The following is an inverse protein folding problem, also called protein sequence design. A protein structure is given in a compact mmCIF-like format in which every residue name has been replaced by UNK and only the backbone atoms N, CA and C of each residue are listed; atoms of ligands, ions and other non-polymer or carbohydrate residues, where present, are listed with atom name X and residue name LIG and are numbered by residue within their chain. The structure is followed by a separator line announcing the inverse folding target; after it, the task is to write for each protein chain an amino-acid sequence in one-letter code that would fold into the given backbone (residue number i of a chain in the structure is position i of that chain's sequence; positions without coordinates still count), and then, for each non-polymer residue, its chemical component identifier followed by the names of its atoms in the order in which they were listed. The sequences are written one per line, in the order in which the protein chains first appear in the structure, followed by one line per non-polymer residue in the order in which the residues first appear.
data_IF_711853234833
#
_entry.id   IF_711853234833
#
_cell.length_a   1.000
_cell.length_b   1.000
_cell.length_c   1.000
_cell.angle_alpha   90.00
_cell.angle_beta   90.00
_cell.angle_gamma   90.00
#
_symmetry.space_group_name_H-M   'P 1'
#
loop_
_entity.id
_entity.type
_entity.pdbx_description
1 polymer ?
#
# COMPACT_ATOMS: atom_id res chain seq x y z
N UNK A 1 7.93 7.77 0.76
CA UNK A 1 6.56 7.20 0.41
C UNK A 1 5.69 7.65 -0.62
N UNK A 2 4.81 6.61 -1.29
CA UNK A 2 4.31 7.07 -2.00
C UNK A 2 3.59 8.57 -2.30
N UNK A 3 3.73 9.19 -3.37
CA UNK A 3 3.37 10.44 -3.70
C UNK A 3 4.01 11.74 -2.34
N UNK A 4 4.81 11.55 -1.99
CA UNK A 4 5.40 12.40 -0.50
C UNK A 4 5.84 13.91 -1.11
N UNK A 5 6.41 13.92 -2.95
CA UNK A 5 6.69 15.16 -3.11
C UNK A 5 5.88 15.92 -3.79
N UNK A 6 4.54 14.85 -3.99
CA UNK A 6 3.17 15.79 -4.47
C UNK A 6 2.24 16.64 -3.22
N UNK A 7 2.61 15.63 -2.20
CA UNK A 7 1.71 16.00 -1.12
C UNK A 7 2.05 16.56 -0.59
N UNK A 8 3.41 16.86 -0.51
CA UNK A 8 4.25 18.33 0.22
C UNK A 8 4.02 19.59 -0.02
N UNK A 9 4.19 19.43 -1.85
CA UNK A 9 3.63 20.85 -2.24
C UNK A 9 1.94 21.38 -2.66
N UNK A 10 0.98 20.20 -2.59
CA UNK A 10 0.03 20.74 -2.50
C UNK A 10 -0.59 21.12 -0.88
N UNK A 11 0.07 20.37 0.11
CA UNK A 11 -0.43 20.88 1.39
C UNK A 11 0.35 22.48 1.60
N UNK A 12 1.53 22.64 1.04
CA UNK A 12 1.66 24.26 1.27
C UNK A 12 0.88 25.07 0.77
N UNK A 13 0.19 24.88 -1.02
CA UNK A 13 -0.30 25.69 -1.40
C UNK A 13 -1.91 25.38 -0.28
N UNK A 14 -2.65 24.64 0.13
CA UNK A 14 -3.84 24.44 0.68
C UNK A 14 -3.26 25.06 1.76
N UNK A 15 -2.35 25.54 2.82
CA UNK A 15 -2.00 25.67 3.87
C UNK A 15 -2.04 27.62 4.04
N UNK A 16 -1.57 27.56 2.74
CA UNK A 16 -1.56 29.33 2.65
C UNK A 16 -3.07 29.79 2.19
N UNK A 17 -3.84 28.89 0.99
CA UNK A 17 -5.93 29.01 1.37
C UNK A 17 -6.24 29.20 2.24
N UNK A 18 -5.96 28.48 3.30
CA UNK A 18 -6.69 28.26 5.09
C UNK A 18 -5.95 29.17 5.26
N UNK A 19 -5.17 30.10 5.56
CA UNK A 19 -4.87 31.24 6.33
C UNK A 19 -5.46 32.29 5.73
N UNK A 20 -6.32 32.18 4.70
CA UNK A 20 -6.85 33.54 3.78
C UNK A 20 -8.08 33.39 4.56
N UNK A 21 -8.62 34.45 5.65
CA UNK A 21 -10.42 34.34 6.06
C UNK A 21 -11.51 34.71 4.79
N UNK A 22 -10.95 35.71 3.86
CA UNK A 22 -11.79 35.65 2.79
C UNK A 22 -10.90 35.34 1.70
N UNK A 23 -11.08 34.87 0.41
CA UNK A 23 -10.67 34.46 -0.61
C UNK A 23 -11.36 35.06 -1.68
N UNK A 24 -10.30 36.01 -2.43
CA UNK A 24 -10.76 36.27 -3.85
C UNK A 24 -10.72 35.49 -4.85
N UNK A 25 -11.28 35.66 -6.09
CA UNK A 25 -10.89 34.94 -7.40
C UNK A 25 -9.50 34.31 -8.10
N UNK A 26 -8.89 35.70 -7.93
CA UNK A 26 -7.60 35.80 -7.93
C UNK A 26 -6.68 34.93 -6.79
N UNK A 27 -6.93 34.75 -6.29
CA UNK A 27 -6.80 33.75 -4.94
C UNK A 27 -6.76 32.26 -5.33
N UNK A 28 -8.23 32.24 -5.83
CA UNK A 28 -8.15 30.64 -5.97
C UNK A 28 -7.44 30.40 -7.38
N UNK A 29 -7.70 31.31 -8.33
CA UNK A 29 -6.70 31.46 -9.36
C UNK A 29 -5.06 30.79 -9.71
N UNK A 30 -4.83 31.86 -8.42
CA UNK A 30 -3.30 31.39 -8.15
C UNK A 30 -2.92 30.38 -7.54
N UNK A 31 -3.24 30.17 -6.57
CA UNK A 31 -3.46 28.66 -6.06
C UNK A 31 -3.30 27.53 -7.29
N UNK A 32 -4.58 27.47 -7.66
CA UNK A 32 -4.79 26.84 -9.05
C UNK A 32 -3.42 26.97 -9.65
N UNK A 33 -2.66 27.50 -10.05
CA UNK A 33 -1.58 27.75 -11.01
C UNK A 33 -0.85 27.03 -10.01
N UNK A 34 -0.29 26.77 -8.65
CA UNK A 34 0.34 26.42 -8.15
C UNK A 34 -0.07 24.64 -7.98
N UNK A 35 -1.41 24.05 -7.72
CA UNK A 35 -1.63 23.11 -7.73
C UNK A 35 -1.03 22.66 -9.73
N UNK A 36 -1.07 23.88 -11.13
CA UNK A 36 -1.04 22.40 -11.44
C UNK A 36 0.64 22.65 -11.79
N UNK A 37 1.29 23.58 -11.53
CA UNK A 37 2.53 23.14 -11.70
C UNK A 37 3.38 21.78 -10.41
N UNK A 38 2.39 21.81 -9.50
CA UNK A 38 2.53 20.34 -8.89
C UNK A 38 2.74 19.21 -9.41
N UNK A 39 1.16 19.17 -10.22
CA UNK A 39 0.32 18.09 -10.93
C UNK A 39 1.67 17.86 -11.88
N UNK A 40 1.91 19.08 -12.55
CA UNK A 40 2.96 18.73 -13.70
C UNK A 40 4.60 18.34 -13.49
N UNK A 41 5.36 18.70 -12.36
CA UNK A 41 6.52 18.03 -11.70
C UNK A 41 6.55 16.91 -11.33
N UNK A 42 5.22 16.61 -10.80
CA UNK A 42 5.03 15.01 -10.29
C UNK A 42 4.53 14.08 -11.50
N UNK A 43 4.96 14.44 -13.39
CA UNK A 43 4.79 13.92 -14.18
C UNK A 43 3.37 13.90 -15.02
N UNK A 44 2.60 14.14 -14.19
CA UNK A 44 1.23 13.94 -14.46
C UNK A 44 0.47 14.32 -16.02
N UNK A 45 0.40 13.74 -16.59
CA UNK A 45 0.00 14.18 -18.10
C UNK A 45 -0.35 15.25 -18.61
N UNK A 46 -0.15 16.05 -19.08
CA UNK A 46 -0.18 17.50 -19.52
C UNK A 46 -2.14 17.67 -20.05
N UNK A 47 -2.30 16.80 -20.45
CA UNK A 47 -4.10 17.09 -20.97
C UNK A 47 -5.36 16.47 -19.83
N UNK A 48 -4.61 15.68 -19.03
CA UNK A 48 -5.17 15.32 -18.41
C UNK A 48 -5.07 16.68 -16.55
N UNK A 49 -3.51 17.10 -16.35
CA UNK A 49 -3.66 18.26 -15.80
C UNK A 49 -4.56 19.59 -16.30
N UNK A 50 -4.72 19.90 -17.63
CA UNK A 50 -5.45 20.91 -18.22
C UNK A 50 -7.06 20.58 -17.57
N UNK A 51 -7.31 19.24 -17.88
CA UNK A 51 -9.03 18.93 -18.14
C UNK A 51 -9.18 19.55 -16.12
N UNK A 52 -8.40 18.69 -15.43
CA UNK A 52 -8.38 18.51 -14.09
C UNK A 52 -8.41 20.25 -13.21
N UNK A 53 -7.75 21.24 -13.87
CA UNK A 53 -7.65 22.60 -13.33
C UNK A 53 -8.73 23.00 -13.97
N UNK A 54 -9.17 22.89 -14.83
CA UNK A 54 -10.63 23.96 -16.20
C UNK A 54 -11.73 23.23 -14.83
N UNK A 55 -12.16 22.44 -14.78
CA UNK A 55 -13.18 21.37 -13.75
C UNK A 55 -12.66 22.08 -12.84
N UNK A 56 -11.76 21.82 -11.95
CA UNK A 56 -11.42 22.56 -10.51
C UNK A 56 -11.81 24.25 -10.21
N UNK A 57 -11.24 24.75 -11.58
CA UNK A 57 -11.55 26.38 -11.46
C UNK A 57 -13.14 27.03 -11.70
N UNK A 58 -13.95 26.07 -12.64
CA UNK A 58 -15.51 26.46 -12.96
C UNK A 58 -16.49 26.03 -11.81
N UNK A 59 -16.34 25.01 -10.57
CA UNK A 59 -16.34 24.85 -9.68
C UNK A 59 -16.01 25.60 -8.25
N UNK A 60 -14.74 25.88 -8.52
CA UNK A 60 -13.76 26.88 -6.94
C UNK A 60 -14.65 28.21 -7.06
N UNK A 61 -14.82 28.80 -8.28
CA UNK A 61 -15.07 30.27 -8.45
C UNK A 61 -16.27 30.61 -8.46
N UNK A 62 -16.96 29.40 -8.46
CA UNK A 62 -18.65 29.64 -7.99
C UNK A 62 -19.33 30.65 -6.69
N UNK A 63 -20.22 31.42 -6.69
CA UNK A 63 -20.63 32.71 -5.78
C UNK A 63 -20.88 31.58 -4.04
N UNK A 64 -21.37 30.44 -4.37
CA UNK A 64 -21.31 29.76 -3.18
C UNK A 64 -20.41 29.78 -2.29
N UNK A 65 -19.19 29.13 -2.89
CA UNK A 65 -17.76 28.87 -2.51
C UNK A 65 -17.30 30.55 -1.95
N UNK A 66 -16.73 30.98 -3.00
CA UNK A 66 -16.75 32.32 -2.49
C UNK A 66 -17.36 33.22 -1.23
N UNK A 67 -18.79 33.10 -1.20
CA UNK A 67 -19.28 33.60 0.28
C UNK A 67 -19.33 33.11 1.38
N UNK A 68 -19.04 31.47 0.67
CA UNK A 68 -19.49 30.12 1.88
C UNK A 68 -18.31 30.62 3.04
N UNK A 69 -18.72 30.37 4.60
CA UNK A 69 -18.08 30.70 5.84
C UNK A 69 -16.41 30.14 6.28
N UNK A 70 -16.18 29.28 4.92
CA UNK A 70 -14.51 28.76 5.19
C UNK A 70 -14.68 28.03 3.63
N UNK A 71 -14.74 29.22 2.79
CA UNK A 71 -14.11 29.03 1.44
C UNK A 71 -12.69 28.37 1.11
N UNK A 72 -11.72 28.97 1.75
CA UNK A 72 -10.57 27.66 1.84
C UNK A 72 -10.93 26.28 1.68
N UNK A 73 -11.51 25.86 2.55
CA UNK A 73 -11.69 24.34 2.90
C UNK A 73 -13.14 23.59 1.61
N UNK A 74 -13.59 24.81 1.10
CA UNK A 74 -14.65 24.55 0.09
C UNK A 74 -13.60 24.05 -1.26
N UNK A 75 -12.44 24.76 -1.46
CA UNK A 75 -11.43 24.71 -2.90
C UNK A 75 -11.00 23.46 -2.39
N UNK A 76 -10.19 22.74 -0.94
CA UNK A 76 -9.97 21.96 -0.97
C UNK A 76 -10.80 20.71 -1.26
N UNK A 77 -12.06 20.76 -0.81
CA UNK A 77 -12.98 19.68 -0.88
C UNK A 77 -13.36 19.62 -2.35
N UNK A 78 -13.20 20.32 -3.28
CA UNK A 78 -13.68 20.16 -4.90
C UNK A 78 -12.66 19.88 -5.61
N UNK A 79 -11.41 20.25 -4.65
CA UNK A 79 -9.76 19.36 -5.71
C UNK A 79 -9.67 18.00 -5.30
N UNK A 80 -10.02 17.62 -3.73
CA UNK A 80 -10.37 15.89 -3.80
C UNK A 80 -11.17 15.18 -4.42
N UNK A 81 -12.46 15.97 -4.57
CA UNK A 81 -13.82 15.24 -5.25
C UNK A 81 -13.39 15.28 -6.63
N UNK A 82 -12.90 16.25 -7.15
CA UNK A 82 -12.11 15.91 -8.90
C UNK A 82 -10.67 15.30 -8.72
N UNK A 83 -9.98 15.42 -8.07
CA UNK A 83 -9.25 13.93 -7.91
C UNK A 83 -9.51 12.35 -7.89
N UNK A 84 -10.65 12.18 -7.05
CA UNK A 84 -11.38 10.84 -6.94
C UNK A 84 -12.04 10.27 -8.06
N UNK A 85 -12.82 11.40 -8.89
CA UNK A 85 -13.26 11.58 -9.86
C UNK A 85 -12.29 11.36 -11.43
N UNK A 86 -10.98 11.76 -11.07
CA UNK A 86 -10.18 11.57 -12.22
C UNK A 86 -9.18 10.26 -12.08
N UNK A 87 -9.24 9.74 -10.84
CA UNK A 87 -8.81 8.22 -10.28
C UNK A 87 -9.90 7.15 -10.75
N UNK A 88 -10.78 7.57 -11.21
CA UNK A 88 -11.91 6.81 -11.39
C UNK A 88 -13.27 6.15 -10.71
N UNK A 89 -13.39 7.17 -9.57
CA UNK A 89 -14.82 7.62 -8.64
C UNK A 89 -15.50 6.61 -7.99
N UNK A 90 -14.88 5.36 -8.24
CA UNK A 90 -15.22 3.96 -7.32
C UNK A 90 -14.03 3.39 -7.50
N UNK A 91 -14.14 2.70 -6.65
CA UNK A 91 -13.33 1.30 -6.55
C UNK A 91 -13.83 -0.11 -7.63
N UNK A 92 -12.86 -0.28 -8.20
CA UNK A 92 -13.19 -1.34 -9.20
C UNK A 92 -12.79 -2.86 -8.56
N UNK A 93 -13.20 -4.47 -8.91
CA UNK A 93 -13.01 -5.20 -8.35
C UNK A 93 -13.01 -6.10 -9.86
N UNK A 94 -11.93 -7.12 -9.72
CA UNK A 94 -11.70 -8.13 -10.83
C UNK A 94 -13.08 -9.06 -11.13
N UNK A 95 -13.81 -9.12 -12.27
CA UNK A 95 -15.06 -9.37 -11.96
C UNK A 95 -14.57 -11.13 -12.24
N UNK A 96 -15.03 -11.89 -11.95
CA UNK A 96 -15.11 -13.34 -11.67
C UNK A 96 -16.54 -13.94 -11.94
N UNK A 97 -15.92 -14.90 -13.13
CA UNK A 97 -17.06 -15.90 -13.58
C UNK A 97 -18.18 -16.39 -11.98
N UNK A 98 -19.55 -16.70 -12.50
CA UNK A 98 -20.61 -17.22 -11.35
C UNK A 98 -20.50 -18.33 -11.16
N UNK A 99 -20.33 -18.91 -10.05
CA UNK A 99 -20.46 -20.57 -9.56
C UNK A 99 -19.20 -21.17 -9.36
N UNK A 100 -19.20 -21.96 -9.93
CA UNK A 100 -17.89 -23.00 -10.38
C UNK A 100 -17.02 -22.56 -11.91
N UNK A 101 -17.43 -21.87 -12.72
CA UNK A 101 -17.16 -21.61 -14.16
C UNK A 101 -15.69 -20.85 -13.66
N UNK A 102 -14.59 -21.96 -14.24
CA UNK A 102 -13.21 -20.73 -14.65
C UNK A 102 -13.47 -19.55 -14.92
N UNK A 103 -12.74 -18.80 -14.31
CA UNK A 103 -12.52 -17.06 -15.03
C UNK A 103 -10.78 -17.20 -15.26
N UNK A 104 -10.40 -16.99 -16.36
CA UNK A 104 -9.26 -17.07 -17.15
C UNK A 104 -8.90 -15.63 -17.32
N UNK A 105 -7.76 -15.53 -16.07
CA UNK A 105 -6.99 -13.69 -16.12
C UNK A 105 -5.34 -14.21 -16.97
N UNK A 106 -5.46 -12.75 -17.96
CA UNK A 106 -4.05 -13.02 -18.45
C UNK A 106 -3.62 -11.69 -17.97
N UNK A 107 -2.17 -11.60 -17.58
CA UNK A 107 -1.36 -10.51 -17.18
C UNK A 107 -0.43 -10.61 -18.21
N UNK A 108 -0.66 -8.77 -18.71
CA UNK A 108 0.34 -8.61 -19.65
C UNK A 108 1.26 -7.47 -19.04
N UNK A 109 2.28 -6.42 -19.80
CA UNK A 109 3.02 -5.96 -19.50
C UNK A 109 4.60 -5.96 -19.75
N UNK A 110 5.16 -4.94 -19.55
CA UNK A 110 6.69 -5.35 -20.28
C UNK A 110 7.51 -5.56 -19.46
N UNK A 111 9.19 -6.06 -19.93
CA UNK A 111 9.71 -6.50 -19.08
C UNK A 111 10.21 -5.80 -17.50
N UNK A 112 10.45 -6.17 -16.24
CA UNK A 112 10.76 -5.81 -15.21
C UNK A 112 9.53 -4.98 -14.60
N UNK A 113 8.33 -4.83 -15.19
CA UNK A 113 7.03 -4.05 -14.56
C UNK A 113 6.28 -4.91 -13.06
N UNK A 114 7.02 -6.32 -12.89
CA UNK A 114 6.81 -6.83 -11.67
C UNK A 114 5.57 -8.11 -12.24
N UNK A 115 5.01 -8.26 -13.15
CA UNK A 115 4.02 -9.42 -13.55
C UNK A 115 3.86 -10.53 -12.49
N UNK A 116 5.02 -11.50 -12.74
CA UNK A 116 5.06 -12.53 -12.00
C UNK A 116 5.33 -12.55 -10.73
N UNK A 117 5.84 -11.26 -10.13
CA UNK A 117 5.14 -11.17 -8.63
C UNK A 117 3.97 -10.62 -8.49
N UNK A 118 3.48 -10.13 -9.01
CA UNK A 118 1.75 -9.58 -9.36
C UNK A 118 0.79 -10.35 -9.32
N UNK A 119 1.35 -11.32 -10.37
CA UNK A 119 0.81 -12.47 -10.82
C UNK A 119 0.30 -13.54 -9.56
N UNK A 120 1.41 -13.77 -8.86
CA UNK A 120 1.61 -14.58 -7.72
C UNK A 120 0.47 -13.94 -6.18
N UNK A 121 1.10 -12.44 -6.19
CA UNK A 121 0.58 -12.01 -4.92
C UNK A 121 -1.13 -12.03 -5.30
N UNK A 122 -1.68 -11.82 -6.57
CA UNK A 122 -3.31 -11.96 -6.52
C UNK A 122 -3.59 -13.07 -6.68
N UNK A 123 -3.26 -14.18 -6.84
CA UNK A 123 -3.63 -15.56 -6.74
C UNK A 123 -3.67 -15.74 -4.90
N UNK A 124 -2.66 -15.18 -4.52
CA UNK A 124 -2.51 -15.25 -3.11
C UNK A 124 -3.85 -14.90 -2.38
N UNK A 125 -4.06 -13.69 -3.01
CA UNK A 125 -5.57 -13.12 -2.26
C UNK A 125 -6.79 -13.40 -2.67
N UNK A 126 -6.71 -14.10 -4.04
CA UNK A 126 -7.99 -14.89 -4.00
C UNK A 126 -8.47 -16.06 -3.34
N UNK A 127 -7.03 -16.94 -3.31
CA UNK A 127 -6.51 -18.11 -2.07
C UNK A 127 -7.29 -17.67 -0.66
N UNK A 128 -6.95 -16.24 -0.20
CA UNK A 128 -7.83 -15.97 0.89
C UNK A 128 -9.07 -15.40 1.26
N UNK A 129 -9.23 -15.39 -0.02
CA UNK A 129 -11.28 -15.56 -0.42
C UNK A 129 -11.86 -16.47 -1.13
N UNK A 130 -10.81 -18.12 -0.42
CA UNK A 130 -11.50 -19.10 -0.78
C UNK A 130 -11.53 -19.42 -1.88
N UNK A 131 -10.95 -18.64 -3.00
CA UNK A 131 -10.74 -19.52 -4.33
C UNK A 131 -9.73 -20.61 -4.43
N UNK A 132 -9.63 -21.12 -5.55
CA UNK A 132 -8.64 -21.84 -6.22
C UNK A 132 -8.12 -21.98 -7.09
N UNK A 133 -7.01 -20.82 -7.06
CA UNK A 133 -6.14 -20.08 -8.59
C UNK A 133 -5.38 -20.94 -8.64
N UNK A 134 -4.97 -21.10 -10.34
CA UNK A 134 -4.53 -21.72 -10.73
C UNK A 134 -3.00 -20.97 -11.11
N UNK A 135 -1.88 -21.09 -11.25
CA UNK A 135 -0.85 -20.13 -11.70
C UNK A 135 -0.45 -21.01 -12.76
N UNK A 136 0.25 -19.86 -14.26
CA UNK A 136 -0.03 -20.69 -15.31
C UNK A 136 1.15 -20.00 -16.31
N UNK A 137 2.51 -20.32 -16.22
CA UNK A 137 3.69 -20.22 -16.71
C UNK A 137 3.82 -20.05 -18.29
N UNK A 138 3.09 -18.66 -18.94
CA UNK A 138 3.48 -18.74 -20.12
C UNK A 138 4.21 -18.15 -20.90
N UNK A 139 5.62 -17.78 -19.91
CA UNK A 139 7.03 -16.52 -20.15
C UNK A 139 8.07 -17.82 -20.47
N UNK A 140 7.69 -18.88 -21.66
CA UNK A 140 8.86 -19.45 -22.15
C UNK A 140 9.90 -19.16 -22.20
N UNK A 141 10.24 -18.13 -22.96
CA UNK A 141 11.23 -17.29 -23.11
C UNK A 141 12.35 -17.42 -22.01
N UNK A 142 12.24 -17.86 -20.83
CA UNK A 142 13.25 -17.20 -19.63
C UNK A 142 13.11 -18.36 -19.12
N UNK A 143 13.87 -19.25 -18.66
CA UNK A 143 13.50 -21.00 -17.83
C UNK A 143 13.72 -19.95 -16.34
N UNK A 144 14.60 -18.95 -16.14
CA UNK A 144 14.18 -18.49 -14.98
C UNK A 144 12.39 -17.84 -14.58
N UNK A 145 12.48 -17.26 -15.71
CA UNK A 145 10.96 -16.75 -14.81
C UNK A 145 9.73 -18.06 -14.54
N UNK A 146 10.11 -18.95 -15.42
CA UNK A 146 8.94 -20.33 -14.63
C UNK A 146 9.70 -20.53 -13.26
N UNK A 147 10.87 -20.59 -13.13
CA UNK A 147 11.51 -21.14 -11.19
C UNK A 147 10.89 -20.13 -10.73
N UNK A 148 10.64 -18.37 -10.62
CA UNK A 148 10.52 -17.49 -10.14
C UNK A 148 8.94 -17.67 -9.72
N UNK A 149 8.28 -17.73 -11.00
CA UNK A 149 6.76 -18.16 -10.41
C UNK A 149 6.46 -19.39 -9.80
N UNK A 150 7.23 -20.46 -9.56
CA UNK A 150 6.84 -21.28 -8.82
C UNK A 150 7.10 -21.31 -7.36
N UNK A 151 8.37 -20.89 -7.20
CA UNK A 151 9.29 -19.93 -6.19
C UNK A 151 7.86 -19.11 -5.34
N UNK A 152 7.43 -18.40 -6.23
CA UNK A 152 6.63 -17.40 -5.87
C UNK A 152 4.90 -18.32 -5.22
N UNK A 153 5.09 -19.37 -6.19
CA UNK A 153 3.59 -20.14 -6.29
C UNK A 153 3.45 -20.84 -4.82
N UNK A 154 4.40 -21.44 -4.47
CA UNK A 154 5.16 -22.19 -3.21
C UNK A 154 4.32 -21.06 -1.81
N UNK A 155 5.49 -19.96 -2.29
CA UNK A 155 5.18 -18.89 -0.99
C UNK A 155 3.96 -18.18 -0.94
N UNK A 156 2.79 -18.49 -1.70
CA UNK A 156 1.33 -18.56 -1.65
C UNK A 156 0.80 -19.79 -1.03
N UNK A 157 1.54 -20.52 -1.30
CA UNK A 157 0.96 -21.93 -1.11
C UNK A 157 -0.06 -22.25 -2.16
N UNK A 158 -0.07 -21.53 -3.53
CA UNK A 158 -0.81 -21.66 -4.88
C UNK A 158 -0.67 -22.89 -5.86
N UNK A 159 -0.98 -23.34 -6.48
CA UNK A 159 -1.33 -24.52 -7.58
C UNK A 159 -0.35 -23.71 -8.86
N UNK A 160 0.26 -24.46 -9.24
CA UNK A 160 1.02 -24.14 -10.30
C UNK A 160 1.34 -24.97 -11.57
N UNK A 161 1.27 -24.79 -12.96
CA UNK A 161 1.51 -25.49 -13.67
C UNK A 161 1.92 -24.87 -14.78
N UNK A 162 2.98 -25.78 -15.26
CA UNK A 162 4.10 -25.34 -16.42
C UNK A 162 4.27 -26.62 -17.88
N UNK A 163 4.11 -26.13 -18.55
CA UNK A 163 4.65 -27.78 -19.66
C UNK A 163 6.66 -26.95 -20.16
N UNK A 164 7.00 -26.39 -19.32
CA UNK A 164 8.60 -25.97 -19.77
C UNK A 164 8.36 -25.61 -21.06
N UNK A 165 9.56 -24.69 -21.18
CA UNK A 165 9.64 -24.08 -22.44
C UNK A 165 10.15 -24.55 -23.88
N UNK A 166 9.12 -25.52 -24.54
CA UNK A 166 9.28 -26.15 -25.76
C UNK A 166 7.85 -25.89 -26.29
N UNK A 167 6.84 -25.37 -25.43
CA UNK A 167 5.67 -25.28 -26.07
C UNK A 167 5.65 -23.70 -26.17
N UNK A 168 4.28 -23.53 -27.36
CA UNK A 168 3.84 -22.56 -27.06
C UNK A 168 3.06 -21.63 -26.06
N UNK A 169 2.91 -20.39 -25.81
CA UNK A 169 2.38 -20.16 -24.57
C UNK A 169 0.43 -20.49 -24.86
N UNK A 170 -0.18 -20.16 -25.96
CA UNK A 170 -1.59 -20.45 -26.34
C UNK A 170 -1.53 -21.95 -26.16
N UNK A 171 -0.91 -23.03 -26.46
CA UNK A 171 -1.16 -24.46 -25.96
C UNK A 171 -0.84 -24.20 -24.87
N UNK A 172 -0.04 -24.02 -23.92
CA UNK A 172 0.38 -24.06 -22.31
C UNK A 172 -0.95 -23.62 -21.81
N UNK A 173 -1.59 -22.06 -22.57
CA UNK A 173 -2.77 -22.15 -21.43
C UNK A 173 -4.30 -23.13 -21.91
N UNK A 174 -3.71 -23.18 -23.04
CA UNK A 174 -5.22 -24.50 -23.47
C UNK A 174 -5.23 -25.63 -22.62
N UNK A 175 -4.25 -26.36 -22.56
CA UNK A 175 -4.15 -27.63 -21.44
C UNK A 175 -4.15 -26.85 -19.80
N UNK A 176 -3.56 -25.85 -19.75
CA UNK A 176 -4.08 -24.88 -18.14
C UNK A 176 -5.40 -25.13 -18.04
N UNK A 177 -5.86 -24.53 -18.56
CA UNK A 177 -7.61 -24.45 -18.99
C UNK A 177 -8.45 -26.10 -18.35
N UNK A 178 -7.79 -26.73 -18.98
CA UNK A 178 -7.86 -28.33 -18.88
C UNK A 178 -8.33 -28.80 -17.56
N UNK A 179 -6.14 -28.46 -17.19
CA UNK A 179 -6.57 -28.91 -16.11
C UNK A 179 -6.76 -28.22 -15.14
N UNK A 180 -6.93 -27.22 -14.86
CA UNK A 180 -8.21 -26.43 -13.99
C UNK A 180 -9.59 -27.16 -13.78
N UNK A 181 -10.01 -27.58 -15.25
CA UNK A 181 -11.53 -27.73 -15.40
C UNK A 181 -11.49 -29.13 -14.29
N UNK A 182 -10.17 -30.50 -14.53
CA UNK A 182 -10.39 -31.51 -13.89
C UNK A 182 -9.74 -31.52 -12.36
N UNK A 183 -9.35 -30.79 -12.19
CA UNK A 183 -8.46 -30.24 -10.63
C UNK A 183 -9.98 -28.97 -9.99
N UNK A 184 -10.49 -29.16 -10.53
CA UNK A 184 -11.47 -28.21 -9.46
C UNK A 184 -11.20 -26.56 -9.00
N UNK A 185 -10.53 -26.16 -10.35
CA UNK A 185 -9.71 -24.72 -9.84
C UNK A 185 -10.57 -23.39 -10.29
N UNK A 186 -11.36 -22.88 -10.08
CA UNK A 186 -11.89 -21.71 -10.15
C UNK A 186 -11.58 -20.16 -11.08
N UNK A 187 -9.94 -20.80 -11.06
CA UNK A 187 -9.57 -19.05 -11.79
C UNK A 187 -8.43 -19.60 -11.83
N UNK A 188 -8.01 -19.02 -13.60
CA UNK A 188 -6.61 -19.30 -14.14
C UNK A 188 -6.31 -18.06 -14.28
N UNK A 189 -4.56 -18.19 -14.21
CA UNK A 189 -4.01 -16.93 -14.16
C UNK A 189 -2.96 -17.75 -15.03
N UNK A 190 -2.75 -16.66 -16.03
CA UNK A 190 -2.06 -16.21 -16.94
C UNK A 190 -0.40 -15.38 -16.85
N UNK A 191 0.93 -16.04 -16.62
CA UNK A 191 1.67 -15.20 -16.51
C UNK A 191 2.32 -15.30 -17.25
N UNK A 192 2.38 -14.14 -18.60
CA UNK A 192 2.68 -14.61 -19.85
C UNK A 192 4.14 -13.24 -19.95
N UNK A 193 4.93 -13.59 -21.16
CA UNK A 193 5.86 -13.42 -21.24
C UNK A 193 6.24 -11.47 -21.45
N UNK A 194 7.25 -10.93 -20.69
CA UNK A 194 7.20 -9.32 -20.68
C UNK A 194 8.71 -9.09 -21.82
N UNK A 195 8.56 -8.18 -23.06
CA UNK A 195 9.63 -7.72 -23.58
C UNK A 195 10.14 -6.71 -23.29
N UNK A 196 10.99 -5.61 -23.41
CA UNK A 196 11.56 -4.27 -22.89
C UNK A 196 10.61 -3.34 -23.61
N UNK A 197 9.96 -3.68 -25.02
CA UNK A 197 9.17 -2.17 -25.37
C UNK A 197 7.89 -3.21 -25.71
N UNK A 198 6.79 -2.03 -26.07
CA UNK A 198 5.63 -3.04 -26.98
C UNK A 198 6.15 -3.26 -28.22
N UNK A 199 6.38 -4.34 -29.09
CA UNK A 199 6.56 -4.40 -30.34
C UNK A 199 5.57 -5.46 -30.84
N UNK A 200 5.44 -5.82 -31.68
CA UNK A 200 4.05 -6.63 -32.56
C UNK A 200 4.35 -8.03 -32.36
N UNK A 201 5.71 -8.69 -31.98
CA UNK A 201 6.06 -10.01 -32.05
C UNK A 201 5.16 -10.52 -30.58
N UNK A 202 5.04 -9.18 -29.37
CA UNK A 202 4.46 -9.42 -28.24
C UNK A 202 3.00 -9.23 -28.35
N UNK A 203 2.25 -8.13 -29.25
CA UNK A 203 1.53 -8.27 -29.40
C UNK A 203 0.47 -9.40 -30.03
N UNK A 204 1.27 -9.93 -31.16
CA UNK A 204 0.41 -10.85 -31.72
C UNK A 204 0.36 -12.55 -30.86
N UNK A 205 1.45 -12.61 -29.56
CA UNK A 205 1.41 -13.32 -29.19
C UNK A 205 0.61 -13.76 -27.85
N UNK A 206 0.13 -12.39 -27.71
CA UNK A 206 -1.30 -12.30 -26.63
C UNK A 206 -2.30 -12.18 -27.06
N UNK A 207 -2.47 -12.12 -28.75
CA UNK A 207 -3.39 -12.46 -29.14
C UNK A 207 -3.61 -13.37 -29.54
N UNK A 208 -2.64 -14.68 -30.08
CA UNK A 208 -2.85 -16.16 -30.38
C UNK A 208 -3.46 -16.55 -28.57
N UNK A 209 -3.25 -16.14 -27.79
CA UNK A 209 -3.54 -16.36 -26.08
C UNK A 209 -5.30 -16.68 -25.97
N UNK A 210 -5.22 -15.18 -26.50
CA UNK A 210 -7.03 -14.42 -26.71
C UNK A 210 -7.94 -15.37 -27.20
N UNK A 211 -7.07 -16.13 -28.89
CA UNK A 211 -7.88 -16.67 -29.42
C UNK A 211 -8.13 -18.00 -29.29
N UNK A 212 -6.52 -18.97 -28.25
CA UNK A 212 -6.86 -20.13 -28.16
C UNK A 212 -7.51 -20.68 -26.64
N UNK A 213 -8.15 -19.74 -25.98
CA UNK A 213 -8.82 -19.57 -25.22
C UNK A 213 -9.89 -18.27 -24.48
N UNK A 214 -10.79 -18.43 -23.77
CA UNK A 214 -11.92 -17.54 -23.36
C UNK A 214 -10.74 -17.02 -22.50
N UNK A 215 -10.41 -15.57 -22.61
CA UNK A 215 -9.79 -14.53 -21.53
C UNK A 215 -11.08 -14.21 -21.00
N UNK A 216 -11.44 -13.61 -20.33
CA UNK A 216 -12.35 -12.93 -19.59
C UNK A 216 -11.83 -11.46 -18.77
N UNK A 217 -10.32 -11.75 -18.53
CA UNK A 217 -9.51 -10.15 -17.87
C UNK A 217 -8.30 -10.13 -18.34
N UNK A 218 -8.09 -9.48 -19.30
CA UNK A 218 -6.72 -9.24 -19.61
C UNK A 218 -6.20 -7.80 -18.56
N UNK A 219 -5.48 -8.32 -17.65
CA UNK A 219 -4.89 -6.95 -16.95
C UNK A 219 -3.12 -6.83 -17.58
N UNK A 220 -3.20 -5.30 -17.06
CA UNK A 220 -2.19 -4.59 -17.41
C UNK A 220 -1.29 -4.44 -16.55
N UNK A 221 0.56 -5.04 -15.77
CA UNK A 221 0.91 -4.82 -14.95
C UNK A 221 1.74 -3.21 -15.67
N UNK A 222 2.12 -2.63 -14.83
CA UNK A 222 2.73 -1.63 -15.25
C UNK A 222 3.75 -0.81 -13.99
N UNK A 223 4.90 -0.51 -14.01
CA UNK A 223 5.56 0.14 -13.17
C UNK A 223 5.60 1.71 -12.89
N UNK A 224 5.24 2.22 -11.63
CA UNK A 224 4.76 3.46 -11.88
C UNK A 224 6.23 4.73 -11.79
N UNK A 225 7.40 3.73 -11.51
CA UNK A 225 8.53 4.38 -11.45
C UNK A 225 8.89 5.20 -12.98
N UNK A 226 8.48 4.45 -14.13
CA UNK A 226 8.53 5.16 -15.69
C UNK A 226 7.73 5.80 -15.66
N UNK A 227 6.94 6.45 -14.65
CA UNK A 227 6.31 7.76 -15.20
C UNK A 227 5.22 7.95 -16.58
N UNK A 228 5.25 8.95 -17.31
CA UNK A 228 4.67 8.98 -18.56
C UNK A 228 4.33 7.37 -19.30
N UNK A 229 5.67 7.12 -19.55
CA UNK A 229 6.20 5.97 -19.97
C UNK A 229 4.95 4.98 -19.84
N UNK A 230 4.68 4.51 -18.84
CA UNK A 230 3.90 3.72 -17.78
C UNK A 230 2.74 4.41 -18.65
N UNK A 231 2.52 5.38 -19.16
CA UNK A 231 0.99 5.46 -19.59
C UNK A 231 0.57 5.60 -21.04
N UNK A 232 1.44 5.87 -21.76
CA UNK A 232 2.04 5.48 -22.94
C UNK A 232 1.79 3.91 -23.06
N UNK A 233 2.36 3.23 -22.04
CA UNK A 233 2.03 1.97 -22.59
C UNK A 233 0.93 1.14 -22.32
N UNK A 234 0.26 1.72 -21.47
CA UNK A 234 -1.16 1.52 -20.82
C UNK A 234 -1.65 1.87 -22.29
N UNK A 235 -1.67 2.82 -22.85
CA UNK A 235 -2.44 3.29 -23.91
C UNK A 235 -2.12 2.37 -25.28
N UNK A 236 -0.86 2.22 -25.66
CA UNK A 236 -0.62 1.08 -26.66
C UNK A 236 -1.31 -0.22 -26.54
N UNK A 237 -0.89 -0.67 -24.92
CA UNK A 237 -1.96 -2.26 -24.76
C UNK A 237 -3.57 -1.88 -24.74
N UNK A 238 -4.29 -1.30 -24.57
CA UNK A 238 -5.36 -0.61 -24.32
C UNK A 238 -5.97 -1.00 -26.12
N UNK A 239 -5.12 -0.43 -26.79
CA UNK A 239 -5.47 -0.04 -28.39
C UNK A 239 -5.18 -1.18 -28.96
N UNK A 240 -4.16 -2.08 -28.82
CA UNK A 240 -4.00 -3.08 -30.02
C UNK A 240 -4.78 -4.24 -29.11
N UNK A 241 -5.03 -4.73 -28.03
CA UNK A 241 -4.95 -5.91 -27.27
C UNK A 241 -6.23 -5.95 -26.44
N UNK A 242 -6.56 -4.83 -25.76
CA UNK A 242 -7.69 -4.35 -25.18
C UNK A 242 -7.53 -4.91 -24.16
N UNK A 243 -7.38 -3.57 -22.69
CA UNK A 243 -7.22 -4.04 -21.18
C UNK A 243 -8.32 -3.55 -20.68
N UNK A 244 -8.71 -4.68 -19.56
CA UNK A 244 -9.86 -4.67 -18.44
C UNK A 244 -9.55 -3.91 -17.46
N UNK A 245 -8.23 -3.74 -17.06
CA UNK A 245 -7.48 -2.71 -15.90
C UNK A 245 -6.52 -2.94 -15.84
N UNK A 246 -5.35 -1.93 -14.46
CA UNK A 246 -4.54 -2.02 -14.76
C UNK A 246 -4.26 -2.31 -13.23
N UNK A 247 -3.06 -2.91 -12.89
CA UNK A 247 -2.14 -2.62 -11.53
C UNK A 247 -0.69 -1.83 -11.52
N UNK A 248 -1.07 -0.98 -10.91
CA UNK A 248 0.51 0.13 -11.01
C UNK A 248 1.36 -0.98 -9.68
N UNK A 249 2.37 -0.97 -9.85
CA UNK A 249 3.88 -1.57 -8.95
C UNK A 249 4.93 -0.69 -8.96
N UNK A 250 5.75 -0.75 -7.85
CA UNK A 250 6.57 0.24 -6.87
C UNK A 250 6.04 1.39 -6.56
N UNK A 251 4.91 1.30 -6.10
CA UNK A 251 4.06 2.79 -5.97
C UNK A 251 4.74 3.40 -5.21
N UNK A 252 5.22 2.76 -3.93
CA UNK A 252 6.52 2.66 -2.73
C UNK A 252 7.24 3.46 -3.30
N UNK A 253 8.17 3.22 -4.17
CA UNK A 253 9.32 4.06 -4.51
C UNK A 253 9.12 5.24 -5.81
N UNK A 254 7.59 5.45 -5.76
CA UNK A 254 7.08 6.70 -6.83
C UNK A 254 6.69 7.72 -5.54
N UNK A 255 7.85 8.84 -5.77
CA UNK A 255 7.28 9.99 -4.90
C UNK A 255 6.14 10.86 -5.78
N UNK A 256 6.26 10.96 -6.96
CA UNK A 256 5.58 11.92 -7.87
C UNK A 256 4.01 11.68 -7.95
N UNK A 257 3.68 9.99 -8.74
CA UNK A 257 2.65 9.55 -8.72
C UNK A 257 1.91 9.94 -9.66
N UNK A 258 2.47 10.39 -10.95
CA UNK A 258 1.93 10.59 -12.28
C UNK A 258 1.48 9.94 -13.28
N UNK A 259 1.65 8.51 -12.77
CA UNK A 259 1.24 7.86 -13.85
C UNK A 259 -0.34 7.16 -13.21
N UNK A 260 -0.09 7.31 -12.02
CA UNK A 260 -1.47 6.08 -11.18
C UNK A 260 -2.61 7.71 -11.39
N UNK A 261 -2.29 8.90 -11.41
CA UNK A 261 -3.11 9.99 -11.80
C UNK A 261 -3.23 9.96 -13.32
N UNK A 262 -2.76 9.66 -14.28
CA UNK A 262 -2.84 9.47 -15.46
C UNK A 262 -3.37 8.63 -16.75
N UNK A 263 -3.43 7.19 -16.04
CA UNK A 263 -3.66 5.56 -16.58
C UNK A 263 -5.37 5.92 -16.92
N UNK A 264 -5.97 6.44 -15.54
CA UNK A 264 -7.44 6.08 -16.20
C UNK A 264 -8.31 6.91 -16.86
N UNK A 265 -7.60 8.21 -16.90
CA UNK A 265 -8.21 9.27 -17.57
C UNK A 265 -7.35 9.59 -19.05
N UNK A 266 -6.31 8.22 -19.36
CA UNK A 266 -5.89 8.22 -20.56
C UNK A 266 -7.00 7.10 -21.51
N UNK A 267 -6.55 6.16 -20.24
CA UNK A 267 -6.90 4.57 -21.21
C UNK A 267 -8.60 4.12 -20.86
N UNK A 268 -9.10 5.20 -20.27
CA UNK A 268 -10.78 4.80 -19.37
C UNK A 268 -10.78 3.83 -18.80
N UNK A 269 -9.80 2.59 -18.35
CA UNK A 269 -9.67 1.63 -17.97
C UNK A 269 -9.40 1.44 -15.99
N UNK A 270 -9.63 1.32 -15.39
CA UNK A 270 -9.72 1.78 -13.99
C UNK A 270 -8.40 0.66 -13.24
N UNK A 271 -7.60 1.04 -12.15
CA UNK A 271 -6.78 0.78 -11.76
C UNK A 271 -7.11 -0.25 -10.74
N UNK A 272 -6.85 -1.27 -10.45
CA UNK A 272 -7.32 -2.31 -10.22
C UNK A 272 -6.75 -2.71 -8.52
N UNK A 273 -5.31 -2.55 -8.65
CA UNK A 273 -4.51 -3.12 -7.54
C UNK A 273 -3.15 -1.60 -7.40
N UNK A 274 -2.81 -1.72 -6.47
CA UNK A 274 -1.53 -0.80 -6.27
C UNK A 274 -0.18 -1.82 -6.01
N UNK A 275 0.58 -2.09 -6.04
CA UNK A 275 1.89 -2.74 -5.52
C UNK A 275 2.75 -1.92 -4.47
N UNK A 276 2.69 -1.87 -3.16
CA UNK A 276 3.33 -1.03 -2.34
C UNK A 276 4.05 -1.37 -1.32
N UNK A 277 4.95 -2.84 -2.23
CA UNK A 277 6.12 -3.39 -1.76
C UNK A 277 6.27 -4.86 -2.19
N UNK A 278 6.75 -5.69 -1.59
CA UNK A 278 7.68 -6.63 -1.65
C UNK A 278 6.55 -7.99 -1.34
N UNK A 279 5.91 -8.05 -0.22
CA UNK A 279 5.15 -9.09 0.65
C UNK A 279 3.38 -9.33 -0.16
N UNK A 280 2.74 -9.64 0.40
CA UNK A 280 1.68 -10.43 -0.52
C UNK A 280 0.75 -9.26 0.15
N UNK A 281 0.62 -8.66 1.07
CA UNK A 281 0.05 -7.59 1.78
C UNK A 281 0.10 -6.23 1.02
N UNK A 282 1.32 -6.05 0.76
CA UNK A 282 1.74 -4.76 -0.37
C UNK A 282 1.47 -4.80 -1.88
N UNK A 283 0.45 -5.83 -2.23
CA UNK A 283 -0.36 -5.61 -3.14
C UNK A 283 -1.95 -5.21 -2.74
N UNK A 284 -2.03 -4.11 -2.54
CA UNK A 284 -3.29 -3.50 -2.46
C UNK A 284 -4.60 -3.01 -3.20
N UNK A 285 -5.94 -3.17 -2.63
CA UNK A 285 -6.68 -2.25 -4.15
C UNK A 285 -6.98 -1.22 -4.22
N UNK A 286 -6.98 -0.50 -4.90
CA UNK A 286 -7.10 0.33 -5.10
C UNK A 286 -8.67 1.69 -5.15
N UNK A 287 -8.12 2.05 -3.97
CA UNK A 287 -9.60 2.90 -3.54
C UNK A 287 -9.01 4.29 -3.83
N UNK A 288 -9.92 5.18 -5.03
CA UNK A 288 -9.62 6.19 -5.34
C UNK A 288 -9.75 7.46 -4.19
N UNK A 289 -10.98 7.72 -3.23
CA UNK A 289 -10.85 8.21 -2.35
C UNK A 289 -9.79 8.37 -1.44
N UNK A 290 -9.65 7.01 -0.85
CA UNK A 290 -8.01 7.23 0.10
C UNK A 290 -7.19 7.40 -1.00
N UNK A 291 -6.30 7.26 -2.03
CA UNK A 291 -5.63 7.75 -2.31
C UNK A 291 -5.56 9.33 -2.99
N UNK A 292 -6.71 10.18 -3.04
CA UNK A 292 -6.70 11.50 -3.29
C UNK A 292 -6.36 11.90 -1.45
N UNK A 293 -7.10 11.54 -0.96
CA UNK A 293 -6.97 11.54 0.95
C UNK A 293 -5.43 11.71 1.21
N UNK A 294 -4.28 10.74 0.75
CA UNK A 294 -3.46 10.61 0.52
C UNK A 294 -2.03 11.46 -0.07
N UNK A 295 -2.82 11.91 -1.34
CA UNK A 295 -2.08 12.67 -1.84
C UNK A 295 -2.34 14.13 -1.49
N UNK A 296 -3.69 14.78 -0.79
CA UNK A 296 -3.78 15.92 -0.27
C UNK A 296 -3.26 16.05 1.76
N UNK A 297 -2.68 14.89 1.77
CA UNK A 297 -2.50 14.78 3.53
C UNK A 297 -2.64 15.21 4.36
N UNK A 298 -4.44 14.41 3.53
CA UNK A 298 -5.39 14.36 5.03
C UNK A 298 -5.03 12.84 5.42
N UNK A 299 -3.90 12.04 5.18
CA UNK A 299 -4.20 10.69 5.86
C UNK A 299 -4.63 9.65 5.25
N UNK A 300 -5.16 8.50 5.59
CA UNK A 300 -5.57 7.45 5.11
C UNK A 300 -5.74 6.66 6.53
N UNK A 301 -6.71 7.05 7.47
CA UNK A 301 -7.13 6.23 8.55
C UNK A 301 -7.81 4.91 8.32
N UNK A 302 -8.78 4.84 7.31
CA UNK A 302 -8.99 3.89 7.14
C UNK A 302 -8.43 1.98 6.52
N UNK A 303 -7.17 2.42 5.45
CA UNK A 303 -6.13 1.89 5.79
C UNK A 303 -5.35 0.69 6.41
N UNK A 304 -5.30 1.81 7.79
CA UNK A 304 -4.36 1.78 8.64
C UNK A 304 -5.08 0.88 9.56
N UNK A 305 -6.70 0.96 9.87
CA UNK A 305 -7.88 0.09 10.64
C UNK A 305 -7.83 -1.16 9.92
N UNK A 306 -7.71 -1.03 8.47
CA UNK A 306 -7.97 -2.27 7.54
C UNK A 306 -6.67 -3.64 7.88
N UNK A 307 -5.43 -2.52 7.64
CA UNK A 307 -4.09 -3.21 8.22
C UNK A 307 -4.37 -3.76 9.45
N UNK A 308 -4.46 -3.13 10.58
CA UNK A 308 -4.30 -3.69 11.57
C UNK A 308 -5.41 -4.47 11.87
N UNK A 309 -6.77 -4.88 11.49
CA UNK A 309 -7.24 -5.30 11.17
C UNK A 309 -7.02 -6.64 10.99
N UNK A 310 -6.28 -6.85 9.26
CA UNK A 310 -6.11 -8.23 8.79
C UNK A 310 -4.77 -8.70 9.77
N UNK A 311 -4.14 -8.00 10.62
CA UNK A 311 -3.13 -8.63 11.30
C UNK A 311 -2.88 -8.55 12.79
N UNK A 312 -4.21 -8.25 13.36
CA UNK A 312 -4.57 -8.47 14.37
C UNK A 312 -5.50 -10.00 14.76
N UNK A 313 -4.76 -10.62 15.08
CA UNK A 313 -5.33 -12.26 15.83
C UNK A 313 -6.30 -11.82 16.27
N UNK A 314 -7.77 -11.81 16.93
CA UNK A 314 -8.86 -11.08 17.22
C UNK A 314 -8.61 -11.69 18.73
N UNK A 315 -8.34 -12.90 19.08
CA UNK A 315 -7.84 -13.29 20.31
C UNK A 315 -6.61 -13.14 21.27
N UNK A 316 -5.75 -12.69 20.64
CA UNK A 316 -4.52 -12.00 21.58
C UNK A 316 -4.96 -10.33 21.37
N UNK A 317 -6.08 -9.57 20.46
CA UNK A 317 -6.55 -8.18 20.90
C UNK A 317 -6.83 -8.09 22.06
N UNK A 318 -8.35 -9.55 22.08
CA UNK A 318 -8.70 -9.13 22.88
C UNK A 318 -8.13 -9.61 24.62
N UNK A 319 -7.22 -11.05 24.64
CA UNK A 319 -6.12 -10.90 26.00
C UNK A 319 -5.74 -9.76 26.85
N UNK A 320 -5.01 -9.13 24.71
CA UNK A 320 -3.91 -7.73 25.02
C UNK A 320 -4.97 -6.49 26.15
N UNK A 321 -6.28 -6.55 25.03
CA UNK A 321 -6.90 -5.29 26.04
C UNK A 321 -7.40 -5.85 27.30
N UNK A 322 -8.02 -6.96 27.58
CA UNK A 322 -7.94 -7.82 29.23
C UNK A 322 -6.69 -7.33 29.82
N UNK A 323 -5.83 -7.58 29.48
CA UNK A 323 -4.45 -7.36 30.13
C UNK A 323 -3.86 -5.98 30.39
N UNK A 324 -4.45 -4.73 29.35
CA UNK A 324 -4.58 -3.69 29.43
C UNK A 324 -5.20 -3.45 30.42
N UNK A 325 -6.72 -3.54 30.33
CA UNK A 325 -7.07 -3.02 31.89
C UNK A 325 -6.87 -3.95 32.81
N UNK A 326 -7.06 -5.16 33.29
CA UNK A 326 -5.85 -5.17 34.56
C UNK A 326 -5.19 -4.90 34.72
N UNK A 327 -4.04 -3.68 34.01
CA UNK A 327 -2.72 -3.56 34.15
C UNK A 327 -1.23 -4.49 34.51
N UNK A 328 -1.71 -5.77 33.93
CA UNK A 328 -0.77 -6.96 33.98
C UNK A 328 0.16 -6.87 32.65
N UNK A 329 0.68 -5.45 31.98
CA UNK A 329 1.40 -5.85 31.21
C UNK A 329 2.75 -5.90 31.25
N UNK A 330 3.59 -7.26 30.47
CA UNK A 330 4.54 -7.61 30.91
C UNK A 330 5.63 -7.57 29.62
N UNK A 331 6.78 -8.11 29.38
CA UNK A 331 7.76 -8.02 28.62
C UNK A 331 7.66 -8.99 27.57
N UNK A 332 6.68 -9.64 27.18
CA UNK A 332 6.41 -10.65 26.63
C UNK A 332 5.37 -10.37 25.88
N UNK A 333 4.28 -9.14 26.28
CA UNK A 333 3.56 -8.14 25.85
C UNK A 333 4.19 -7.20 25.08
N UNK A 334 5.54 -6.82 25.70
CA UNK A 334 6.27 -5.93 24.87
C UNK A 334 6.78 -6.11 23.79
N UNK A 335 7.03 -7.69 23.55
CA UNK A 335 7.83 -8.43 22.05
C UNK A 335 6.58 -8.42 21.53
N UNK A 336 5.71 -8.81 21.69
CA UNK A 336 4.64 -9.57 21.07
C UNK A 336 4.14 -8.30 20.36
N UNK A 337 4.32 -6.64 21.22
CA UNK A 337 3.96 -5.37 20.50
C UNK A 337 4.88 -5.07 19.10
N UNK A 338 5.89 -5.21 19.54
CA UNK A 338 6.86 -5.02 18.80
C UNK A 338 7.30 -6.29 17.70
N UNK A 339 6.59 -7.04 17.48
CA UNK A 339 6.58 -7.85 16.51
C UNK A 339 5.39 -7.74 15.79
N UNK A 340 4.37 -6.85 16.28
CA UNK A 340 3.46 -6.58 15.30
C UNK A 340 3.73 -5.62 14.85
N UNK A 341 4.57 -4.37 15.66
CA UNK A 341 4.87 -2.95 14.72
C UNK A 341 5.33 -3.65 13.58
N UNK A 342 6.28 -4.24 13.93
CA UNK A 342 7.08 -4.75 12.37
C UNK A 342 6.15 -5.87 11.41
N UNK A 343 5.53 -6.67 11.47
CA UNK A 343 4.88 -7.00 10.71
C UNK A 343 3.21 -5.60 10.22
N UNK A 344 3.11 -4.75 10.60
CA UNK A 344 2.07 -3.75 10.10
C UNK A 344 3.15 -3.13 9.38
N UNK A 345 4.26 -2.78 9.16
CA UNK A 345 5.20 -2.27 8.45
C UNK A 345 6.24 -1.16 8.61
N UNK A 346 6.69 -1.60 9.90
CA UNK A 346 7.17 -0.22 10.75
C UNK A 346 6.66 0.91 11.32
N UNK A 347 7.21 1.60 11.78
CA UNK A 347 6.65 2.69 13.02
C UNK A 347 6.27 4.54 11.35
N UNK A 348 7.21 3.97 10.72
CA UNK A 348 7.37 5.04 9.29
C UNK A 348 5.87 5.03 8.58
N UNK A 349 5.57 4.01 8.34
CA UNK A 349 4.10 3.66 7.87
C UNK A 349 3.12 3.80 7.90
N UNK A 350 3.14 3.65 9.17
CA UNK A 350 1.74 3.78 9.99
C UNK A 350 1.99 5.60 10.24
N UNK A 351 2.68 5.99 10.87
CA UNK A 351 3.15 8.03 10.97
C UNK A 351 2.62 8.35 9.61
N UNK A 352 3.19 7.94 8.18
CA UNK A 352 2.49 8.21 7.09
C UNK A 352 0.85 8.40 6.82
N UNK A 353 0.43 7.43 7.60
CA UNK A 353 -1.20 7.05 7.29
C UNK A 353 -1.64 7.85 8.39
N UNK A 354 -1.18 8.71 9.38
CA UNK A 354 -2.24 9.38 10.48
C UNK A 354 -2.08 11.01 9.47
N UNK A 355 -3.80 11.57 9.89
CA UNK A 355 -3.75 12.80 9.33
C UNK A 355 -2.51 13.72 10.09
N UNK A 356 -2.04 14.76 9.30
CA UNK A 356 -1.31 15.90 9.96
C UNK A 356 -0.02 15.20 10.60
N UNK A 357 0.73 14.13 10.32
CA UNK A 357 1.80 13.61 10.73
C UNK A 357 2.68 13.49 9.43
N UNK A 358 2.48 13.71 8.11
CA UNK A 358 3.13 13.37 7.33
C UNK A 358 3.76 14.38 6.91
N UNK A 359 3.86 15.76 8.55
CA UNK A 359 4.84 16.93 7.63
C UNK A 359 5.55 16.87 8.71
N UNK A 360 5.84 16.24 10.13
CA UNK A 360 6.27 16.05 10.55
C UNK A 360 7.70 15.24 10.52
N UNK A 361 7.39 14.45 9.14
CA UNK A 361 8.78 13.49 8.85
C UNK A 361 9.77 13.25 8.97
N UNK A 362 9.92 15.48 8.00
CA UNK A 362 11.20 16.01 7.50
C UNK A 362 11.67 16.86 8.79
N UNK A 363 11.59 16.44 9.83
CA UNK A 363 12.35 16.55 11.48
C UNK A 363 11.97 15.73 12.30
N UNK A 364 12.04 14.38 11.99
CA UNK A 364 12.12 13.27 12.63
C UNK A 364 12.99 12.53 12.53
N UNK A 365 14.45 11.93 13.22
CA UNK A 365 15.07 10.78 12.37
C UNK A 365 14.49 9.86 11.62
N UNK A 366 14.85 9.08 10.73
CA UNK A 366 14.68 8.16 9.93
C UNK A 366 14.09 6.81 11.25
N UNK A 367 12.79 6.53 11.35
CA UNK A 367 12.66 5.64 11.98
C UNK A 367 12.89 4.13 11.39
N UNK A 368 13.13 4.05 10.60
CA UNK A 368 13.49 2.98 9.56
C UNK A 368 15.07 2.63 9.88
N UNK A 369 15.84 3.76 9.79
CA UNK A 369 17.06 4.18 9.56
C UNK A 369 17.35 2.07 10.30
N UNK A 370 19.07 1.80 9.41
CA UNK A 370 19.58 0.69 10.54
C UNK A 370 20.08 0.90 11.45
N UNK A 371 19.71 2.37 12.13
CA UNK A 371 20.77 2.33 13.55
C UNK A 371 19.66 2.11 14.88
N UNK A 372 18.41 2.70 14.07
CA UNK A 372 16.63 1.76 14.87
C UNK A 372 16.12 0.44 15.03
N UNK A 373 16.93 0.02 13.76
CA UNK A 373 16.67 -1.58 13.70
C UNK A 373 17.47 -2.48 14.94
N UNK A 374 18.75 -1.83 14.49
CA UNK A 374 19.77 -2.13 16.12
C UNK A 374 19.57 -2.09 17.08
N UNK A 375 18.85 -0.69 17.56
CA UNK A 375 18.12 -0.87 18.50
C UNK A 375 17.18 -1.32 19.22
N UNK A 376 16.44 -2.06 18.16
CA UNK A 376 14.77 -2.32 18.06
C UNK A 376 15.36 -3.98 18.36
N UNK A 377 16.75 -4.78 17.60
CA UNK A 377 17.26 -6.25 17.64
C UNK A 377 17.87 -6.14 18.95
N UNK A 378 18.77 -4.92 19.95
CA UNK A 378 19.02 -5.01 21.30
C UNK A 378 18.40 -4.60 22.26
N UNK A 379 16.95 -4.54 22.32
CA UNK A 379 15.94 -4.40 23.26
C UNK A 379 15.21 -6.02 23.21
N UNK A 380 15.27 -7.19 22.15
CA UNK A 380 14.75 -7.94 21.80
C UNK A 380 15.69 -9.08 22.71
N UNK A 381 17.16 -8.93 22.44
CA UNK A 381 18.10 -9.34 22.63
C UNK A 381 18.21 -9.58 24.51
N UNK A 382 18.16 -7.98 25.06
CA UNK A 382 17.76 -8.37 26.64
C UNK A 382 16.92 -9.02 26.87
N UNK A 383 15.44 -8.44 26.29
CA UNK A 383 14.48 -9.24 26.72
C UNK A 383 15.13 -11.31 26.43
N UNK A 384 15.43 -11.35 25.32
CA UNK A 384 15.15 -12.74 25.39
C UNK A 384 16.65 -13.35 26.32
N UNK A 385 17.40 -12.67 26.67
CA UNK A 385 17.64 -12.60 28.17
C UNK A 385 17.46 -12.85 29.42
N UNK A 386 16.10 -12.47 29.14
CA UNK A 386 15.70 -12.72 30.69
C UNK A 386 15.22 -13.67 30.85
N UNK A 387 14.67 -14.37 31.91
CA UNK A 387 14.09 -16.00 32.06
C UNK A 387 12.50 -15.41 32.08
N UNK A 388 11.70 -16.46 31.48
CA UNK A 388 10.41 -16.59 31.31
C UNK A 388 9.62 -15.70 32.71
N UNK A 389 10.44 -15.97 33.86
CA UNK A 389 9.66 -15.19 35.21
C UNK A 389 9.99 -13.74 35.39
N UNK A 390 11.14 -13.64 34.85
CA UNK A 390 11.20 -12.07 35.05
C UNK A 390 10.74 -11.99 33.42
N UNK A 391 10.22 -12.36 32.77
CA UNK A 391 9.43 -11.11 31.22
C UNK A 391 8.36 -11.43 31.97
N UNK A 392 7.15 -12.17 32.59
CA UNK A 392 6.67 -12.38 33.22
C UNK A 392 5.93 -11.07 34.40
N UNK A 393 7.12 -11.21 35.22
CA UNK A 393 7.23 -10.46 36.64
C UNK A 393 8.50 -9.35 36.53
N UNK A 394 8.19 -7.88 35.62
CA UNK A 394 9.43 -7.01 35.90
C UNK A 394 9.70 -6.76 37.23
N UNK A 395 8.90 -6.73 38.05
CA UNK A 395 10.05 -6.25 39.28
C UNK A 395 10.40 -7.13 40.20
N UNK A 396 11.22 -7.94 39.71
CA UNK A 396 12.23 -9.24 40.06
C UNK A 396 13.39 -8.84 39.78
N UNK A 397 13.75 -7.57 38.60
CA UNK A 397 14.76 -7.04 37.74
C UNK A 397 15.84 -6.14 38.81
N UNK A 398 16.66 -6.88 39.97
CA UNK A 398 17.31 -6.28 40.75
C UNK A 398 18.51 -6.30 39.73
N UNK A 399 19.69 -5.35 40.60
CA UNK A 399 20.87 -5.11 39.74
C UNK A 399 21.71 -6.60 39.63
N UNK A 400 21.97 -7.41 40.08
CA UNK A 400 22.26 -8.90 39.84
C UNK A 400 21.71 -9.36 38.47
N UNK A 401 20.31 -9.47 38.48
CA UNK A 401 19.83 -10.21 37.47
C UNK A 401 20.10 -9.39 36.00
N UNK A 402 20.11 -8.25 36.38
CA UNK A 402 20.22 -6.91 35.38
C UNK A 402 21.46 -6.88 34.65
N UNK A 403 23.01 -7.56 34.89
CA UNK A 403 24.32 -7.48 34.60
C UNK A 403 24.09 -9.25 34.40
N UNK A 404 23.50 -9.85 35.25
CA UNK A 404 23.04 -11.25 33.87
C UNK A 404 22.63 -11.22 32.63
N UNK A 405 21.76 -10.29 32.52
CA UNK A 405 21.35 -10.34 31.19
C UNK A 405 21.72 -9.28 30.27
N UNK A 406 22.56 -8.31 31.00
CA UNK A 406 23.36 -7.68 29.88
C UNK A 406 24.54 -8.64 29.42
N UNK A 407 25.30 -9.14 30.27
CA UNK A 407 25.88 -9.76 29.67
C UNK A 407 25.44 -11.30 28.67
N UNK A 408 24.16 -11.57 28.86
CA UNK A 408 23.69 -12.38 27.90
C UNK A 408 23.61 -11.89 26.80
N UNK A 409 22.64 -10.32 26.76
CA UNK A 409 22.76 -9.84 25.54
C UNK A 409 23.95 -9.01 24.80
N UNK A 410 24.48 -8.91 25.42
CA UNK A 410 25.97 -8.50 24.53
C UNK A 410 25.72 -6.89 25.06
N UNK A 411 25.03 -7.06 25.85
CA UNK A 411 24.96 -4.92 26.02
C UNK A 411 25.82 -4.18 27.31
N UNK A 412 25.91 -2.94 27.41
CA UNK A 412 25.90 -2.40 28.46
C UNK A 412 24.61 -2.78 29.53
N UNK A 413 25.27 -2.29 31.15
CA UNK A 413 24.31 -2.69 32.15
C UNK A 413 23.32 -1.46 31.82
N UNK A 414 23.66 0.05 31.15
CA UNK A 414 23.02 1.38 31.00
C UNK A 414 22.30 0.91 30.15
N UNK A 415 22.10 -0.11 28.95
CA UNK A 415 21.09 -0.27 27.86
C UNK A 415 19.88 -1.10 28.69
N UNK A 416 20.28 -1.90 29.24
CA UNK A 416 19.25 -2.43 29.96
C UNK A 416 18.41 -1.48 31.07
N UNK A 417 19.30 -0.82 31.95
CA UNK A 417 18.24 0.17 32.49
C UNK A 417 17.88 1.20 32.11
N UNK A 418 18.36 1.29 30.73
CA UNK A 418 17.45 2.89 29.73
C UNK A 418 16.15 1.47 29.75
N UNK A 419 16.27 0.66 29.27
CA UNK A 419 15.04 0.17 28.19
C UNK A 419 14.14 -0.50 29.67
N UNK A 420 14.35 -1.09 30.60
CA UNK A 420 13.77 -1.49 31.58
C UNK A 420 12.89 0.09 32.39
N UNK A 421 13.70 1.13 32.47
CA UNK A 421 13.07 2.31 32.45
C UNK A 421 12.01 2.97 31.24
N UNK A 422 11.82 2.28 29.98
CA UNK A 422 11.11 2.85 29.39
C UNK A 422 10.02 2.09 29.41
N UNK A 423 10.08 0.50 29.53
CA UNK A 423 9.37 -0.65 29.75
C UNK A 423 8.21 0.27 30.88
N UNK A 424 8.86 0.46 31.93
CA UNK A 424 8.17 1.32 32.86
C UNK A 424 7.08 2.70 32.96
N UNK A 425 7.84 3.45 31.83
CA UNK A 425 7.53 4.98 31.26
C UNK A 425 5.71 4.81 30.49
N UNK A 426 6.10 3.28 30.10
CA UNK A 426 5.11 3.04 28.91
C UNK A 426 3.89 2.35 29.72
N UNK A 427 4.31 1.39 30.54
CA UNK A 427 3.31 0.77 31.48
C UNK A 427 2.95 1.93 32.16
N UNK A 428 3.64 2.54 33.00
CA UNK A 428 2.85 3.92 33.41
C UNK A 428 1.71 4.76 32.64
N UNK A 429 1.87 5.01 31.33
CA UNK A 429 0.90 5.61 30.55
C UNK A 429 -0.51 4.85 30.03
N UNK A 430 0.28 3.53 29.76
CA UNK A 430 -1.28 2.49 29.17
C UNK A 430 -2.32 2.59 30.65
N UNK A 431 -1.65 2.43 31.63
CA UNK A 431 -2.39 2.69 33.03
C UNK A 431 -3.00 3.93 32.56
N UNK A 432 -3.17 4.94 32.15
CA UNK A 432 -4.00 6.41 32.39
C UNK A 432 -4.70 6.47 30.81
N UNK A 433 -4.14 5.69 30.09
CA UNK A 433 -5.24 5.79 28.82
C UNK A 433 -6.81 5.06 29.13
N UNK A 434 -6.94 4.61 29.97
CA UNK A 434 -8.79 4.12 30.00
C UNK A 434 -9.61 5.19 30.57
N UNK A 435 -8.61 6.21 31.11
CA UNK A 435 -9.75 7.20 32.14
C UNK A 435 -9.26 8.65 31.19
N UNK A 436 -8.56 8.69 29.97
CA UNK A 436 -8.60 9.40 28.92
C UNK A 436 -9.58 9.09 27.70
N UNK A 437 -10.40 7.93 27.65
CA UNK A 437 -11.43 7.42 26.70
C UNK A 437 -12.43 7.41 27.15
N UNK A 438 -12.99 7.34 28.79
CA UNK A 438 -14.07 7.74 29.15
C UNK A 438 -14.41 9.02 29.71
N UNK A 439 -13.66 10.07 29.10
CA UNK A 439 -14.47 11.50 30.09
C UNK A 439 -14.82 12.07 28.86
N UNK A 440 -16.01 12.88 28.91
CA UNK A 440 -16.35 13.86 28.36
C UNK A 440 -15.65 14.85 28.76
N UNK A 441 -15.50 15.58 27.94
CA UNK A 441 -15.06 17.49 28.11
C UNK A 441 -13.98 17.72 28.81
N UNK A 442 -12.86 18.36 28.18
CA UNK A 442 -12.08 19.11 28.71
C UNK A 442 -10.16 19.16 28.76
N UNK A 443 -10.17 20.24 27.85
CA UNK A 443 -8.47 20.72 28.00
C UNK A 443 -7.48 20.18 26.69
N UNK A 444 -7.18 20.56 26.04
CA UNK A 444 -6.09 20.33 24.89
C UNK A 444 -4.74 20.41 26.28
N UNK A 445 -4.43 19.39 26.39
CA UNK A 445 -2.88 19.15 26.88
C UNK A 445 -1.85 18.65 25.48
N UNK A 446 -0.63 19.14 25.59
CA UNK A 446 0.24 18.63 24.24
C UNK A 446 0.63 17.13 24.55
N UNK A 447 0.14 16.30 23.32
CA UNK A 447 0.72 15.29 23.44
C UNK A 447 2.28 15.01 23.68
N UNK A 448 3.12 14.55 24.27
CA UNK A 448 4.63 13.93 24.10
C UNK A 448 4.36 12.67 23.96
N UNK A 449 4.74 12.12 23.10
CA UNK A 449 5.34 10.41 22.81
C UNK A 449 7.06 10.52 23.21
N UNK A 450 6.83 9.73 24.38
CA UNK A 450 8.32 9.29 24.95
C UNK A 450 8.84 8.28 24.16
N UNK A 451 9.68 8.40 22.70
CA UNK A 451 10.51 8.15 21.40
C UNK A 451 11.75 8.52 22.08
#
# INVERSE_FOLDING_TARGET
MAFDSLSEKLQNVFKNLRSKGRLTEDDVKAALKEVKMALLEADVNFKVVKGFIKDVQQRAVGQDVMNGLNPGQMVIKIVNEELVKLMGSETTEIKLQPGSAITVIMMAGLQGAGKTTTTAKLAGKFKLKGKKPLLVACDVYRPAAIKQLEINAEKQGVEMFSMGDKNKPADIAKAAVEHAAKNGNNIVILDTAGRLHVDEDMMAELQEIKEAVEVHQTILVVDAMTGQDAVNVASSFNDKIGIDGVIVTKLDGDTRGGAALSIKAVTGRPILYVGMGEKLSDLEQFYPDRMASRILGMGDVLSLIEKAGAELDEEKAKKMADKMKKAQFDFEDYLDSMEQMRKMGGLSSIMGMLPGMGNLGGKMPDLDSEENEKKMAQMEAIIYSMTLEERRNPDLLNPSRKHRIAKGAGVDIADVNRMVKQFNESRKMMKKLPGMMGGKGGKRGKFKLPF
#
